data_IF_710905466467
#
_entry.id   IF_710905466467
#
_cell.length_a   1.000
_cell.length_b   1.000
_cell.length_c   1.000
_cell.angle_alpha   90.00
_cell.angle_beta   90.00
_cell.angle_gamma   90.00
#
_symmetry.space_group_name_H-M   'P 1'
#
loop_
_entity.id
_entity.type
_entity.pdbx_description
1 polymer ?
#
# COMPACT_ATOMS: atom_id res chain seq x y z
N UNK A 1 9.15 -33.37 -27.43
CA UNK A 1 9.87 -32.99 -28.25
C UNK A 1 10.27 -31.53 -28.33
N UNK A 2 11.84 -31.40 -28.84
CA UNK A 2 12.21 -30.15 -29.12
C UNK A 2 12.94 -29.67 -27.56
N UNK A 3 14.71 -29.88 -27.00
CA UNK A 3 15.44 -29.61 -26.11
C UNK A 3 16.45 -28.40 -26.91
N UNK A 4 16.40 -27.36 -26.75
CA UNK A 4 17.41 -26.81 -27.42
C UNK A 4 18.14 -26.24 -26.20
N UNK A 5 19.72 -26.50 -26.41
CA UNK A 5 20.97 -26.44 -25.57
C UNK A 5 20.93 -25.27 -25.46
N UNK A 6 21.45 -24.94 -24.00
CA UNK A 6 22.62 -23.67 -23.57
C UNK A 6 23.13 -24.31 -22.65
N UNK A 7 24.63 -24.45 -22.72
CA UNK A 7 25.65 -24.83 -22.57
C UNK A 7 25.74 -23.98 -20.85
N UNK A 8 24.99 -24.81 -19.67
CA UNK A 8 26.10 -24.59 -18.28
C UNK A 8 27.06 -25.39 -18.17
N UNK A 9 27.94 -24.12 -18.19
CA UNK A 9 29.84 -24.04 -17.83
C UNK A 9 29.10 -24.53 -16.16
N UNK A 10 29.69 -25.74 -15.45
CA UNK A 10 29.77 -26.00 -14.27
C UNK A 10 31.10 -26.21 -14.16
N UNK A 11 31.58 -24.90 -13.64
CA UNK A 11 32.86 -24.55 -13.05
C UNK A 11 33.26 -25.72 -11.90
N UNK A 12 33.50 -27.50 -12.41
CA UNK A 12 34.14 -28.06 -11.54
C UNK A 12 35.41 -27.69 -11.39
N UNK A 13 35.93 -26.85 -10.03
CA UNK A 13 37.03 -26.49 -9.71
C UNK A 13 37.92 -27.88 -9.04
N UNK A 14 38.45 -28.31 -10.39
CA UNK A 14 39.50 -29.71 -10.42
C UNK A 14 40.72 -29.22 -9.58
N UNK A 15 40.64 -29.46 -8.59
CA UNK A 15 42.27 -29.73 -7.67
C UNK A 15 42.46 -31.58 -7.77
N UNK A 16 43.33 -31.95 -8.47
CA UNK A 16 44.08 -32.68 -8.66
C UNK A 16 43.37 -34.42 -8.58
N UNK A 17 42.87 -35.25 -9.52
CA UNK A 17 42.85 -36.70 -9.02
C UNK A 17 43.12 -37.61 -10.74
N UNK A 18 43.87 -37.75 -10.63
CA UNK A 18 44.28 -38.79 -11.47
C UNK A 18 43.68 -39.97 -11.68
N UNK A 19 42.48 -40.08 -12.72
CA UNK A 19 41.88 -41.75 -12.76
C UNK A 19 42.89 -41.99 -13.46
N UNK A 20 43.08 -43.18 -13.28
CA UNK A 20 43.75 -44.14 -14.30
C UNK A 20 42.67 -45.57 -14.77
N UNK A 21 42.17 -44.96 -16.34
CA UNK A 21 41.53 -45.60 -16.73
C UNK A 21 42.10 -46.91 -17.73
N UNK A 22 42.40 -48.20 -16.97
CA UNK A 22 41.83 -49.66 -17.51
C UNK A 22 40.99 -49.81 -18.01
N UNK A 23 41.29 -50.63 -19.79
CA UNK A 23 40.05 -51.25 -19.93
C UNK A 23 40.53 -52.65 -19.97
N UNK A 24 39.65 -53.42 -19.83
CA UNK A 24 39.56 -54.92 -19.87
C UNK A 24 39.31 -55.02 -21.73
N UNK A 25 39.80 -55.64 -22.01
CA UNK A 25 39.33 -56.28 -23.87
C UNK A 25 38.31 -57.26 -23.49
N UNK A 26 37.20 -57.31 -24.06
CA UNK A 26 36.35 -57.85 -24.46
C UNK A 26 35.45 -57.93 -23.64
N UNK A 27 33.99 -58.00 -23.62
CA UNK A 27 32.93 -59.14 -23.52
C UNK A 27 31.55 -58.61 -23.50
N UNK A 28 30.53 -58.85 -24.41
CA UNK A 28 29.67 -58.41 -24.78
C UNK A 28 28.66 -58.78 -23.47
N UNK A 29 27.50 -57.67 -23.21
CA UNK A 29 26.12 -58.44 -22.93
C UNK A 29 26.15 -58.24 -21.07
N UNK A 30 26.10 -57.53 -20.28
CA UNK A 30 25.51 -56.86 -19.03
C UNK A 30 25.69 -55.47 -18.43
N UNK A 31 24.52 -55.36 -17.73
CA UNK A 31 24.68 -54.08 -17.34
C UNK A 31 25.90 -53.79 -16.38
N UNK A 32 26.69 -53.22 -16.84
CA UNK A 32 27.96 -52.96 -15.97
C UNK A 32 27.49 -52.18 -14.78
N UNK A 33 27.08 -52.44 -13.30
CA UNK A 33 27.10 -51.89 -12.20
C UNK A 33 28.05 -51.21 -12.01
N UNK A 34 28.36 -50.00 -12.34
CA UNK A 34 29.62 -49.26 -12.08
C UNK A 34 29.41 -49.15 -10.41
N UNK A 35 30.25 -50.01 -9.70
CA UNK A 35 30.33 -49.40 -8.10
C UNK A 35 31.29 -48.22 -8.01
N UNK A 36 30.38 -46.95 -8.23
CA UNK A 36 31.07 -45.64 -7.93
C UNK A 36 31.74 -45.70 -6.11
N UNK A 37 32.51 -46.25 -5.71
CA UNK A 37 32.96 -46.51 -4.68
C UNK A 37 33.81 -45.01 -4.31
N UNK A 38 32.45 -44.38 -3.83
CA UNK A 38 33.83 -43.07 -3.35
C UNK A 38 34.73 -42.73 -1.77
N UNK A 39 35.71 -42.83 -2.56
CA UNK A 39 36.78 -42.75 -1.35
C UNK A 39 36.97 -41.16 -0.87
N UNK A 40 35.59 -40.70 -0.14
CA UNK A 40 35.74 -39.59 0.57
C UNK A 40 36.82 -39.80 1.43
N UNK A 41 38.14 -39.51 1.15
CA UNK A 41 39.29 -38.61 1.40
C UNK A 41 39.09 -37.40 2.23
N UNK A 42 38.75 -37.80 3.61
CA UNK A 42 38.82 -36.47 4.59
C UNK A 42 39.66 -35.57 4.24
N UNK A 43 39.26 -34.37 3.66
CA UNK A 43 39.87 -33.27 3.19
C UNK A 43 40.63 -32.60 4.63
N UNK A 44 41.82 -32.82 4.97
CA UNK A 44 42.34 -32.65 5.89
C UNK A 44 42.30 -31.01 5.00
N UNK A 45 41.56 -30.41 6.40
CA UNK A 45 41.59 -28.24 6.31
C UNK A 45 42.82 -28.37 6.05
N UNK A 46 43.85 -27.94 5.00
CA UNK A 46 44.87 -27.02 4.52
C UNK A 46 44.28 -25.45 5.02
N UNK A 47 43.89 -24.91 6.04
CA UNK A 47 43.38 -23.56 5.80
C UNK A 47 44.24 -22.99 6.63
N UNK A 48 45.13 -21.81 5.82
CA UNK A 48 46.40 -21.50 5.94
C UNK A 48 45.97 -20.59 7.60
N UNK A 49 47.28 -20.46 8.40
CA UNK A 49 46.65 -20.34 9.41
C UNK A 49 46.76 -18.28 9.60
N UNK A 50 45.83 -18.10 9.62
CA UNK A 50 45.56 -16.65 10.00
C UNK A 50 46.44 -15.55 10.35
N UNK A 51 47.00 -14.65 9.91
CA UNK A 51 48.21 -13.99 10.16
C UNK A 51 47.47 -13.15 11.25
N UNK A 52 48.83 -13.00 12.28
CA UNK A 52 47.89 -12.25 13.79
C UNK A 52 47.26 -10.80 13.13
N UNK A 53 47.65 -9.89 12.03
CA UNK A 53 47.03 -9.10 11.80
C UNK A 53 45.20 -9.55 11.20
N UNK A 54 45.29 -10.49 10.24
CA UNK A 54 43.50 -10.91 9.96
C UNK A 54 43.14 -11.72 11.18
N UNK A 55 43.59 -11.77 12.19
CA UNK A 55 42.79 -12.59 13.46
C UNK A 55 42.56 -11.53 14.73
N UNK A 56 43.02 -10.14 14.40
CA UNK A 56 42.79 -8.63 15.22
C UNK A 56 41.73 -8.03 14.41
N UNK A 57 41.99 -7.80 12.66
CA UNK A 57 40.68 -7.36 11.99
C UNK A 57 39.52 -8.12 12.06
N UNK A 58 39.44 -9.60 12.39
CA UNK A 58 38.17 -10.46 12.91
C UNK A 58 37.85 -10.39 14.07
N UNK A 59 38.82 -9.53 15.25
CA UNK A 59 38.46 -9.41 16.39
C UNK A 59 37.54 -8.17 16.54
N UNK A 60 38.07 -6.88 15.96
CA UNK A 60 37.30 -5.79 15.50
C UNK A 60 36.18 -5.87 14.68
N UNK A 61 35.72 -6.96 13.96
CA UNK A 61 34.91 -6.92 13.24
C UNK A 61 33.84 -7.57 13.91
N UNK A 62 33.96 -8.75 14.99
CA UNK A 62 33.34 -9.02 15.50
C UNK A 62 32.85 -7.91 16.77
N UNK A 63 33.20 -7.02 17.66
CA UNK A 63 33.02 -6.66 18.22
C UNK A 63 32.88 -5.15 17.97
N UNK A 64 32.92 -4.87 16.64
CA UNK A 64 32.06 -4.05 15.64
C UNK A 64 30.64 -4.74 15.68
N UNK A 65 30.14 -5.70 15.09
CA UNK A 65 29.00 -6.38 15.07
C UNK A 65 28.49 -6.79 16.07
N UNK A 66 28.90 -6.71 17.12
CA UNK A 66 28.71 -6.80 18.70
C UNK A 66 27.96 -5.72 19.46
N UNK A 67 28.85 -4.92 19.44
CA UNK A 67 28.70 -2.59 19.16
C UNK A 67 26.95 -2.91 18.47
N UNK A 68 27.06 -3.06 17.27
CA UNK A 68 26.00 -3.04 16.40
C UNK A 68 24.90 -3.54 17.32
N UNK A 69 24.87 -4.51 17.49
CA UNK A 69 23.89 -5.81 18.22
C UNK A 69 23.82 -4.80 19.22
N UNK A 70 24.25 -4.35 20.50
CA UNK A 70 24.10 -3.99 21.50
C UNK A 70 22.98 -2.15 21.32
N UNK A 71 23.27 -1.39 20.51
CA UNK A 71 22.67 -0.10 19.95
C UNK A 71 21.53 -0.80 19.99
N UNK A 72 20.77 -1.55 19.55
CA UNK A 72 19.45 -2.22 19.34
C UNK A 72 19.19 -2.78 20.58
N UNK A 73 17.87 -2.11 21.21
CA UNK A 73 16.95 -3.17 21.93
C UNK A 73 16.35 -4.26 21.41
N UNK A 74 16.21 -5.08 22.40
CA UNK A 74 15.90 -6.91 21.59
C UNK A 74 14.31 -6.30 20.53
N UNK A 75 13.27 -5.66 21.02
CA UNK A 75 12.00 -4.94 20.29
C UNK A 75 12.59 -3.93 18.94
N UNK A 76 13.30 -3.48 19.28
CA UNK A 76 13.65 -2.27 17.63
C UNK A 76 14.39 -3.68 16.85
N UNK A 77 15.17 -4.44 17.62
CA UNK A 77 15.80 -5.41 16.18
C UNK A 77 14.63 -6.45 15.54
N UNK A 78 14.12 -6.75 16.48
CA UNK A 78 12.63 -7.57 15.82
C UNK A 78 12.10 -6.29 15.03
N UNK A 79 11.84 -5.24 14.95
CA UNK A 79 10.71 -4.68 13.89
C UNK A 79 11.86 -4.37 12.95
N UNK A 80 13.11 -3.97 12.83
CA UNK A 80 14.08 -4.01 11.75
C UNK A 80 14.15 -5.17 11.42
N UNK A 81 14.13 -6.14 11.72
CA UNK A 81 14.23 -7.57 10.98
C UNK A 81 12.84 -7.75 10.39
N UNK A 82 11.80 -7.36 10.85
CA UNK A 82 10.69 -7.33 10.02
C UNK A 82 10.09 -6.28 8.65
N UNK A 83 11.23 -5.33 9.19
CA UNK A 83 10.77 -4.11 8.13
C UNK A 83 11.99 -4.01 6.69
N UNK A 84 13.21 -5.29 7.21
CA UNK A 84 13.84 -5.59 6.24
C UNK A 84 13.20 -6.93 5.43
N UNK A 85 12.41 -7.76 6.21
CA UNK A 85 11.80 -8.75 5.31
C UNK A 85 10.77 -8.15 4.60
N UNK A 86 9.98 -7.48 4.85
CA UNK A 86 9.02 -7.01 4.39
C UNK A 86 9.15 -5.94 2.99
N UNK A 87 8.67 -6.51 1.63
CA UNK A 87 8.84 -6.10 0.69
C UNK A 87 7.75 -4.01 0.51
N UNK A 88 8.51 -3.40 0.34
CA UNK A 88 8.09 -1.76 0.65
C UNK A 88 6.32 -2.04 -0.08
N UNK A 89 5.25 -1.47 0.26
CA UNK A 89 4.22 -1.74 -0.48
C UNK A 89 4.03 -1.04 -2.07
N UNK A 90 5.34 -0.44 -2.19
CA UNK A 90 5.80 0.32 -3.10
C UNK A 90 6.28 -0.62 -4.09
N UNK A 91 7.03 -1.76 -4.03
CA UNK A 91 7.04 -2.39 -4.57
C UNK A 91 6.41 -3.61 -5.02
N UNK A 92 4.98 -3.76 -4.05
CA UNK A 92 3.98 -4.68 -4.53
C UNK A 92 3.49 -4.42 -6.03
N UNK A 93 3.22 -5.31 -6.72
CA UNK A 93 2.86 -5.71 -8.33
C UNK A 93 1.66 -5.13 -8.59
N UNK A 94 1.61 -4.13 -9.48
CA UNK A 94 2.57 -3.25 -10.17
C UNK A 94 3.84 -2.22 -9.99
N UNK A 95 5.16 -2.66 -9.88
CA UNK A 95 5.73 -1.73 -8.87
C UNK A 95 5.69 0.10 -9.23
N UNK A 96 6.28 0.77 -8.45
CA UNK A 96 6.05 1.53 -8.75
C UNK A 96 6.43 2.81 -9.49
N UNK A 97 5.95 3.39 -10.18
CA UNK A 97 6.41 4.64 -11.17
C UNK A 97 7.80 5.27 -10.77
N UNK A 98 8.96 5.05 -11.48
CA UNK A 98 10.04 5.85 -11.28
C UNK A 98 10.39 6.95 -12.74
N UNK A 99 9.93 8.16 -12.11
CA UNK A 99 9.65 8.62 -13.69
C UNK A 99 11.44 9.00 -14.26
N UNK A 100 12.65 8.73 -12.79
CA UNK A 100 14.12 8.73 -13.52
C UNK A 100 14.61 7.67 -14.48
N UNK A 101 13.79 6.44 -14.16
CA UNK A 101 13.96 5.40 -14.88
C UNK A 101 13.10 5.46 -16.08
N UNK A 102 12.30 6.37 -16.32
CA UNK A 102 11.32 6.94 -18.20
C UNK A 102 11.81 7.95 -18.90
N UNK A 103 13.06 8.87 -18.23
CA UNK A 103 13.49 10.05 -18.53
C UNK A 103 14.26 9.67 -19.84
N UNK A 104 14.88 8.83 -20.09
CA UNK A 104 15.20 8.85 -21.56
C UNK A 104 14.56 7.88 -22.52
N UNK A 105 12.89 7.51 -22.07
CA UNK A 105 12.55 5.93 -23.00
C UNK A 105 11.70 6.97 -24.11
N UNK A 106 11.26 6.65 -25.29
CA UNK A 106 10.68 7.53 -26.20
C UNK A 106 8.95 7.53 -25.57
N UNK A 107 8.12 8.12 -25.84
CA UNK A 107 6.71 8.60 -25.36
C UNK A 107 5.80 7.68 -25.93
N UNK A 108 6.29 7.65 -27.29
CA UNK A 108 5.34 6.58 -28.21
C UNK A 108 6.02 5.65 -29.00
N UNK A 109 5.21 4.37 -29.27
CA UNK A 109 5.15 3.27 -29.66
C UNK A 109 5.38 3.96 -31.11
N UNK A 110 6.42 3.41 -31.79
CA UNK A 110 6.42 3.48 -33.34
C UNK A 110 5.48 2.52 -33.97
N UNK A 111 4.94 1.27 -33.47
CA UNK A 111 4.92 0.51 -34.04
C UNK A 111 3.73 0.06 -33.35
N UNK A 112 2.38 -0.68 -33.36
CA UNK A 112 1.53 -1.07 -33.25
C UNK A 112 2.12 -2.50 -31.75
N UNK A 113 2.59 -3.57 -32.00
CA UNK A 113 3.23 -4.39 -31.21
C UNK A 113 4.73 -3.63 -30.57
N UNK A 114 4.86 -3.41 -29.20
CA UNK A 114 6.33 -3.44 -28.39
C UNK A 114 5.92 -3.34 -27.07
N UNK A 115 7.27 -3.83 -26.97
CA UNK A 115 7.64 -3.88 -25.16
C UNK A 115 7.17 -2.70 -24.15
N UNK A 116 6.06 -3.16 -23.58
CA UNK A 116 6.03 -2.39 -22.30
C UNK A 116 6.97 -1.25 -21.92
N UNK A 117 7.93 -1.89 -21.42
CA UNK A 117 9.34 -1.89 -20.72
C UNK A 117 10.19 -0.36 -21.74
N UNK A 118 9.87 -0.54 -23.13
CA UNK A 118 11.09 0.36 -23.76
C UNK A 118 10.32 1.22 -24.22
N UNK A 119 9.17 2.00 -23.40
CA UNK A 119 8.69 2.93 -24.04
C UNK A 119 8.22 3.58 -22.56
N UNK A 120 8.20 4.80 -22.61
CA UNK A 120 7.22 6.12 -21.25
C UNK A 120 5.75 5.24 -21.19
N UNK A 121 5.50 5.18 -19.72
CA UNK A 121 4.01 4.65 -19.21
C UNK A 121 2.91 5.51 -20.09
N UNK A 122 2.24 4.91 -21.02
CA UNK A 122 1.32 5.22 -21.73
C UNK A 122 -0.15 5.50 -20.74
N UNK A 123 -0.74 6.82 -21.05
CA UNK A 123 -1.91 6.95 -20.71
C UNK A 123 -3.06 7.10 -21.57
N UNK A 124 -4.43 6.23 -20.60
CA UNK A 124 -5.46 5.48 -21.81
C UNK A 124 -6.56 7.11 -20.89
N UNK A 125 -7.77 7.07 -22.11
CA UNK A 125 -8.56 6.91 -21.34
C UNK A 125 -9.78 6.13 -20.59
N UNK A 126 -10.44 6.61 -19.97
CA UNK A 126 -11.15 5.17 -19.29
C UNK A 126 -12.12 4.68 -19.66
N UNK A 127 -12.34 5.09 -21.15
CA UNK A 127 -13.13 3.91 -21.62
C UNK A 127 -12.52 2.96 -22.84
N UNK A 128 -11.01 3.46 -23.13
CA UNK A 128 -10.09 2.64 -23.69
C UNK A 128 -9.69 1.47 -23.31
N UNK A 129 -9.10 2.53 -21.83
CA UNK A 129 -8.92 1.46 -20.85
C UNK A 129 -9.94 -0.52 -20.26
N UNK A 130 -11.17 0.31 -20.29
CA UNK A 130 -12.34 -0.57 -20.29
C UNK A 130 -12.43 -1.45 -21.30
N UNK A 131 -12.56 -1.04 -22.27
CA UNK A 131 -12.39 -1.64 -24.01
C UNK A 131 -11.24 -2.68 -23.62
N UNK A 132 -9.88 -2.32 -23.50
CA UNK A 132 -9.13 -3.59 -23.40
C UNK A 132 -9.29 -4.42 -22.18
N UNK A 133 -9.55 -4.19 -20.98
CA UNK A 133 -10.23 -4.84 -20.18
C UNK A 133 -11.15 -6.11 -20.75
N UNK A 134 -12.23 -5.46 -21.47
CA UNK A 134 -13.58 -5.98 -21.92
C UNK A 134 -12.65 -7.12 -22.99
N UNK A 135 -12.17 -6.77 -23.64
CA UNK A 135 -11.26 -7.82 -24.25
C UNK A 135 -10.57 -9.17 -23.94
N UNK A 136 -9.89 -8.96 -22.99
CA UNK A 136 -8.82 -9.80 -22.15
C UNK A 136 -9.90 -10.63 -20.83
N UNK A 137 -11.49 -9.80 -21.00
CA UNK A 137 -11.99 -10.88 -20.15
C UNK A 137 -13.21 -11.78 -21.24
N UNK A 138 -12.77 -11.91 -22.26
CA UNK A 138 -13.69 -13.01 -23.26
C UNK A 138 -13.61 -14.07 -23.02
N UNK A 139 -14.72 -14.86 -23.00
CA UNK A 139 -14.69 -16.63 -22.52
C UNK A 139 -13.01 -17.46 -23.05
N UNK A 140 -12.84 -16.64 -23.81
CA UNK A 140 -11.55 -17.42 -24.78
C UNK A 140 -10.40 -17.31 -23.86
N UNK A 141 -9.99 -16.22 -22.86
CA UNK A 141 -9.12 -15.90 -22.11
C UNK A 141 -9.50 -16.34 -20.71
N UNK A 142 -10.03 -15.53 -19.84
CA UNK A 142 -10.18 -15.47 -18.32
C UNK A 142 -12.03 -15.87 -17.87
N UNK A 143 -12.60 -16.00 -19.13
CA UNK A 143 -13.96 -16.48 -18.66
C UNK A 143 -14.66 -15.30 -18.09
N UNK A 144 -14.68 -14.36 -17.58
CA UNK A 144 -15.11 -13.49 -16.90
C UNK A 144 -15.82 -12.24 -16.90
N UNK A 145 -16.89 -12.12 -17.74
CA UNK A 145 -17.43 -11.03 -18.21
C UNK A 145 -18.32 -10.07 -17.29
N UNK A 146 -18.33 -10.29 -15.94
CA UNK A 146 -18.55 -9.72 -14.78
C UNK A 146 -17.67 -9.48 -13.65
N UNK A 147 -16.27 -9.36 -14.40
CA UNK A 147 -15.11 -9.43 -13.32
C UNK A 147 -15.08 -7.93 -12.59
N UNK A 148 -15.01 -7.81 -11.32
CA UNK A 148 -14.53 -6.60 -10.22
C UNK A 148 -13.50 -5.43 -11.22
N UNK A 149 -13.77 -4.50 -11.34
CA UNK A 149 -12.70 -3.56 -11.37
C UNK A 149 -12.04 -2.84 -10.37
N UNK A 150 -10.86 -3.34 -10.06
CA UNK A 150 -10.28 -2.47 -9.52
C UNK A 150 -9.25 -1.51 -9.38
N UNK A 151 -9.38 -0.25 -9.16
CA UNK A 151 -8.79 1.08 -9.18
C UNK A 151 -7.43 1.09 -8.13
N UNK A 152 -6.50 1.00 -8.61
CA UNK A 152 -5.06 1.10 -7.84
C UNK A 152 -4.60 2.89 -8.07
N UNK A 153 -4.30 3.13 -6.97
CA UNK A 153 -3.75 5.08 -6.98
C UNK A 153 -2.11 4.88 -5.85
N UNK A 154 -1.57 5.27 -7.18
CA UNK A 154 -0.10 5.82 -5.92
C UNK A 154 -0.10 7.13 -5.41
N UNK A 155 -0.36 7.26 -4.25
CA UNK A 155 -0.16 8.80 -3.60
C UNK A 155 1.17 9.23 -3.37
N UNK A 156 0.71 11.03 -3.50
CA UNK A 156 2.27 11.21 -2.97
C UNK A 156 1.75 11.56 -1.58
N UNK A 157 2.34 11.47 -0.27
CA UNK A 157 2.05 11.38 0.79
C UNK A 157 2.46 12.43 1.34
N UNK A 158 3.04 13.31 1.13
CA UNK A 158 3.58 14.64 1.60
C UNK A 158 2.76 15.62 1.37
N UNK A 159 2.56 16.64 3.26
CA UNK A 159 1.76 17.42 3.51
C UNK A 159 2.61 18.98 3.47
N UNK A 160 2.19 19.73 3.95
CA UNK A 160 3.09 21.00 4.24
C UNK A 160 4.16 21.03 5.10
N UNK A 161 4.07 19.83 5.83
CA UNK A 161 5.06 19.83 6.79
C UNK A 161 5.98 18.17 6.54
N UNK A 162 7.33 18.51 6.07
CA UNK A 162 8.00 16.93 5.31
C UNK A 162 8.03 16.44 6.56
N UNK A 163 7.78 16.55 7.89
CA UNK A 163 7.67 15.58 9.11
C UNK A 163 6.27 14.87 9.01
N UNK A 164 5.38 15.63 8.66
CA UNK A 164 3.96 14.66 9.32
C UNK A 164 3.76 14.14 7.73
N UNK A 165 2.91 12.97 7.63
CA UNK A 165 2.71 12.39 6.23
C UNK A 165 1.10 12.51 6.48
N UNK A 166 0.33 12.06 5.30
CA UNK A 166 -1.09 11.96 5.49
C UNK A 166 -1.21 10.72 6.38
N UNK A 167 -2.05 10.72 6.79
CA UNK A 167 -2.58 9.55 7.79
C UNK A 167 -2.75 8.24 7.12
N UNK A 168 -2.51 7.15 7.16
CA UNK A 168 -3.74 5.54 7.09
C UNK A 168 -5.02 6.15 7.46
N UNK A 169 -6.22 5.68 6.45
CA UNK A 169 -7.63 5.64 6.64
C UNK A 169 -7.77 4.61 6.03
N UNK A 170 -9.56 4.36 6.18
CA UNK A 170 -10.44 3.67 5.64
C UNK A 170 -11.71 4.40 6.12
N UNK A 171 -12.35 4.48 4.75
CA UNK A 171 -13.38 5.47 4.92
C UNK A 171 -13.78 4.92 3.28
N UNK A 172 -15.22 4.81 3.88
CA UNK A 172 -16.30 4.89 2.71
C UNK A 172 -16.70 5.38 1.85
N UNK A 173 -16.78 6.14 0.32
CA UNK A 173 -17.08 6.76 -0.41
C UNK A 173 -18.38 6.56 -0.93
N UNK A 174 -19.12 7.27 -0.86
CA UNK A 174 -20.87 7.28 -1.54
C UNK A 174 -19.98 7.23 -2.77
N UNK A 175 -21.19 6.65 -3.74
CA UNK A 175 -20.99 6.50 -5.54
C UNK A 175 -22.11 6.65 -6.04
N UNK A 176 -21.99 7.46 -7.00
CA UNK A 176 -23.22 7.66 -7.59
C UNK A 176 -24.33 6.31 -8.21
N UNK A 177 -23.82 5.42 -8.81
CA UNK A 177 -24.01 4.05 -9.35
C UNK A 177 -23.57 2.99 -8.68
N UNK A 178 -24.30 2.67 -8.00
CA UNK A 178 -24.16 1.69 -6.69
C UNK A 178 -23.69 0.39 -7.07
N UNK A 179 -22.66 -0.63 -6.93
CA UNK A 179 -22.97 -1.79 -7.36
C UNK A 179 -22.84 -2.89 -6.83
N UNK A 180 -23.18 -4.21 -6.80
CA UNK A 180 -23.25 -5.27 -5.63
C UNK A 180 -21.97 -5.81 -5.66
N UNK A 181 -21.26 -5.30 -4.07
CA UNK A 181 -20.20 -5.99 -3.46
C UNK A 181 -19.70 -7.26 -2.89
N UNK A 182 -20.76 -8.24 -3.04
CA UNK A 182 -21.41 -9.29 -2.31
C UNK A 182 -20.66 -9.59 -1.23
N UNK A 183 -20.46 -8.41 -0.21
CA UNK A 183 -20.58 -8.38 0.77
C UNK A 183 -21.67 -8.03 1.91
N UNK A 184 -21.99 -8.56 3.12
CA UNK A 184 -23.01 -7.99 3.69
C UNK A 184 -22.23 -7.80 4.89
N UNK A 185 -22.77 -6.51 4.76
CA UNK A 185 -22.49 -5.53 6.01
C UNK A 185 -23.74 -5.09 6.90
N UNK A 186 -23.32 -5.68 8.25
CA UNK A 186 -24.17 -5.35 8.84
C UNK A 186 -24.79 -4.02 9.77
N UNK A 187 -25.30 -3.37 9.77
CA UNK A 187 -25.49 -2.05 10.41
C UNK A 187 -26.26 -1.80 11.52
N UNK A 188 -25.66 -1.00 12.35
CA UNK A 188 -26.27 -0.77 13.58
C UNK A 188 -26.36 0.49 13.98
N UNK A 189 -27.65 1.34 14.36
CA UNK A 189 -28.39 2.85 14.26
C UNK A 189 -28.21 3.06 15.43
N UNK A 190 -27.90 4.21 15.44
CA UNK A 190 -28.18 5.20 17.18
C UNK A 190 -28.93 6.27 16.82
N UNK A 191 -30.32 6.23 17.94
CA UNK A 191 -30.78 7.72 17.86
C UNK A 191 -32.15 7.73 18.87
N UNK A 192 -32.17 9.05 19.45
CA UNK A 192 -32.64 9.27 20.58
C UNK A 192 -34.92 9.11 20.74
N UNK A 193 -34.85 9.76 19.67
CA UNK A 193 -36.72 9.42 19.38
C UNK A 193 -36.73 8.34 18.54
N UNK A 194 -38.30 7.96 18.83
CA UNK A 194 -38.47 6.17 18.12
C UNK A 194 -38.36 6.30 16.82
N UNK A 195 -39.21 7.59 16.37
CA UNK A 195 -39.51 7.92 15.21
C UNK A 195 -38.23 7.64 14.15
N UNK A 196 -36.83 8.46 14.19
CA UNK A 196 -35.48 7.92 13.81
C UNK A 196 -35.03 7.24 13.85
N UNK A 197 -35.82 6.05 15.10
CA UNK A 197 -34.95 4.54 15.19
C UNK A 197 -36.02 3.64 14.01
N UNK A 198 -37.09 4.20 13.65
CA UNK A 198 -38.06 3.99 12.49
C UNK A 198 -37.01 3.50 11.32
N UNK A 199 -37.39 5.09 10.62
CA UNK A 199 -36.35 5.69 9.97
C UNK A 199 -35.52 4.85 9.50
N UNK A 200 -34.48 4.73 10.97
CA UNK A 200 -32.91 4.01 10.38
C UNK A 200 -33.39 2.84 9.48
N UNK A 201 -34.12 1.92 10.71
CA UNK A 201 -34.73 0.34 9.92
C UNK A 201 -35.33 0.48 8.44
N UNK A 202 -35.81 1.20 8.23
CA UNK A 202 -36.76 1.63 7.05
C UNK A 202 -35.30 1.85 6.18
N UNK A 203 -34.34 2.81 6.16
CA UNK A 203 -33.18 3.35 5.38
C UNK A 203 -32.39 1.87 5.17
N UNK A 204 -32.74 0.34 5.89
CA UNK A 204 -31.83 -0.63 6.24
C UNK A 204 -30.84 -1.39 7.31
N UNK A 205 -31.13 -0.62 8.17
CA UNK A 205 -30.16 -1.03 9.50
C UNK A 205 -30.62 -1.95 10.17
N UNK A 206 -29.40 -3.00 10.71
CA UNK A 206 -29.61 -4.39 10.81
C UNK A 206 -30.91 -4.22 12.33
N UNK A 207 -30.62 -2.98 13.05
CA UNK A 207 -31.00 -2.57 14.65
C UNK A 207 -31.05 -1.26 14.55
N UNK A 208 -31.49 -0.52 15.36
CA UNK A 208 -31.42 0.92 15.76
C UNK A 208 -31.90 0.98 17.62
N UNK A 209 -30.71 1.47 18.07
CA UNK A 209 -30.69 1.81 19.54
C UNK A 209 -31.07 3.16 20.03
N UNK A 210 -31.64 2.72 21.16
CA UNK A 210 -31.92 3.87 22.12
C UNK A 210 -30.78 4.30 23.13
N UNK A 211 -30.89 5.25 23.90
CA UNK A 211 -30.33 5.60 25.56
C UNK A 211 -30.05 4.62 26.03
N UNK A 212 -31.21 3.74 26.10
CA UNK A 212 -30.83 2.51 27.34
C UNK A 212 -30.31 1.38 27.29
N UNK A 213 -29.87 1.29 25.88
CA UNK A 213 -29.34 0.20 25.59
C UNK A 213 -27.74 0.53 25.35
N UNK A 214 -27.75 2.03 25.42
CA UNK A 214 -25.90 1.92 25.81
C UNK A 214 -25.27 1.79 26.90
N UNK A 215 -26.24 1.66 27.62
CA UNK A 215 -25.77 0.95 29.23
C UNK A 215 -25.34 -0.19 29.65
N UNK A 216 -26.10 -0.94 28.45
CA UNK A 216 -26.23 -2.59 28.15
C UNK A 216 -25.24 -2.74 27.49
N UNK A 217 -24.83 -1.93 26.63
CA UNK A 217 -23.63 -2.15 25.86
C UNK A 217 -21.88 -2.29 26.70
N UNK A 218 -21.91 -1.04 27.47
CA UNK A 218 -21.50 -0.87 28.42
C UNK A 218 -20.96 -1.79 29.28
N UNK A 219 -21.74 -2.59 30.10
CA UNK A 219 -21.47 -3.68 30.61
C UNK A 219 -21.46 -5.10 29.85
N UNK A 220 -21.29 -5.22 28.59
CA UNK A 220 -20.90 -6.29 27.89
C UNK A 220 -22.01 -6.99 27.22
N UNK A 221 -23.26 -6.76 28.12
CA UNK A 221 -24.20 -7.89 27.69
C UNK A 221 -25.10 -7.40 26.26
N UNK A 222 -24.31 -6.84 25.58
CA UNK A 222 -24.94 -6.56 24.04
C UNK A 222 -23.67 -6.98 22.90
N UNK A 223 -23.34 -8.00 22.09
CA UNK A 223 -22.35 -8.49 21.05
C UNK A 223 -22.41 -7.75 20.00
N UNK A 224 -21.19 -6.32 20.07
CA UNK A 224 -21.59 -5.76 19.09
C UNK A 224 -20.05 -5.82 18.21
N UNK A 225 -19.92 -7.48 17.92
CA UNK A 225 -18.83 -7.52 16.81
C UNK A 225 -19.09 -8.28 16.12
N UNK A 226 -20.55 -8.42 16.60
CA UNK A 226 -21.35 -9.36 15.08
C UNK A 226 -21.87 -7.78 14.42
N UNK A 227 -21.71 -6.79 14.52
CA UNK A 227 -21.90 -5.61 13.30
C UNK A 227 -20.52 -4.93 12.65
N UNK A 228 -20.78 -4.88 11.62
CA UNK A 228 -19.64 -3.88 11.09
C UNK A 228 -19.27 -2.55 11.30
N UNK A 229 -20.24 -2.05 11.09
CA UNK A 229 -20.57 -0.13 10.79
C UNK A 229 -21.71 0.01 11.91
N UNK A 230 -21.32 1.11 12.40
CA UNK A 230 -22.20 1.91 13.56
C UNK A 230 -22.34 3.46 12.99
N UNK A 231 -23.84 4.03 12.73
CA UNK A 231 -24.05 4.99 12.81
C UNK A 231 -25.18 5.51 13.68
N UNK A 232 -24.75 6.75 13.93
CA UNK A 232 -25.28 7.64 14.70
C UNK A 232 -26.43 8.75 14.04
N UNK A 233 -27.80 9.71 14.72
CA UNK A 233 -27.99 10.75 14.64
C UNK A 233 -27.41 11.68 15.74
N UNK A 234 -27.17 13.23 15.21
CA UNK A 234 -26.81 14.14 15.80
C UNK A 234 -27.12 14.51 17.13
N UNK A 235 -28.45 14.04 17.18
CA UNK A 235 -29.44 14.28 18.88
C UNK A 235 -28.90 13.02 19.91
N UNK A 236 -28.19 12.15 19.20
CA UNK A 236 -27.67 10.88 20.32
C UNK A 236 -25.93 11.08 19.97
N UNK A 237 -25.62 11.90 19.82
CA UNK A 237 -23.94 12.37 19.86
C UNK A 237 -23.49 12.75 20.93
N UNK A 238 -23.98 13.04 22.11
CA UNK A 238 -23.65 13.11 23.46
C UNK A 238 -23.32 11.98 24.24
N UNK A 239 -24.64 11.20 23.91
CA UNK A 239 -24.89 9.93 24.88
C UNK A 239 -24.05 8.84 24.42
N UNK A 240 -23.37 8.84 23.00
CA UNK A 240 -22.75 7.90 22.44
C UNK A 240 -20.99 7.66 22.75
N UNK A 241 -20.08 8.81 23.40
CA UNK A 241 -19.11 9.61 23.63
C UNK A 241 -18.57 7.93 24.66
N UNK A 242 -19.22 7.59 25.52
CA UNK A 242 -18.74 6.50 25.99
C UNK A 242 -18.20 5.38 25.54
N UNK A 243 -19.17 4.98 24.03
CA UNK A 243 -19.01 4.07 23.49
C UNK A 243 -17.50 3.86 22.97
N UNK A 244 -16.90 5.36 22.78
CA UNK A 244 -15.89 5.29 22.12
C UNK A 244 -14.80 4.26 22.25
N UNK A 245 -14.51 3.86 23.90
CA UNK A 245 -13.27 3.07 24.27
C UNK A 245 -13.55 1.44 23.56
N UNK A 246 -15.06 1.38 23.35
CA UNK A 246 -15.50 -0.08 22.60
C UNK A 246 -15.72 -0.21 21.24
N UNK A 247 -16.00 0.76 21.12
CA UNK A 247 -16.38 0.95 19.09
C UNK A 247 -14.94 1.22 18.27
N UNK A 248 -14.10 1.58 18.94
CA UNK A 248 -12.67 1.81 18.53
C UNK A 248 -12.60 2.60 17.30
N UNK A 249 -12.46 2.06 15.83
CA UNK A 249 -12.75 2.63 14.56
C UNK A 249 -14.15 2.21 13.61
N UNK A 250 -15.20 1.79 14.73
CA UNK A 250 -16.17 1.80 14.36
C UNK A 250 -17.27 3.03 14.66
N UNK A 251 -16.76 3.49 15.81
CA UNK A 251 -17.23 4.78 16.31
C UNK A 251 -18.13 5.90 14.62
N UNK A 252 -19.20 6.32 14.63
CA UNK A 252 -19.56 7.20 14.00
C UNK A 252 -19.03 8.49 14.50
N UNK A 253 -18.20 8.99 13.23
CA UNK A 253 -17.84 10.56 13.45
C UNK A 253 -18.37 10.92 12.19
N UNK A 254 -18.19 12.52 12.88
CA UNK A 254 -18.40 13.10 11.26
C UNK A 254 -17.29 12.89 10.27
N UNK A 255 -16.20 12.96 10.18
CA UNK A 255 -15.55 12.64 9.86
C UNK A 255 -15.55 11.49 8.76
N UNK A 256 -15.89 10.37 9.40
CA UNK A 256 -16.01 9.26 8.53
C UNK A 256 -17.67 9.13 7.91
N UNK A 257 -18.23 10.34 8.08
CA UNK A 257 -19.69 10.46 7.76
C UNK A 257 -20.51 9.45 8.51
N UNK A 258 -20.32 8.63 9.73
CA UNK A 258 -21.06 8.00 10.72
C UNK A 258 -21.96 8.72 11.56
N UNK A 259 -21.89 9.64 11.65
CA UNK A 259 -22.60 11.16 11.79
C UNK A 259 -23.81 12.02 11.37
N UNK A 260 -24.75 12.20 11.37
CA UNK A 260 -25.91 13.28 10.82
C UNK A 260 -27.22 12.67 10.68
N UNK A 261 -28.24 13.39 10.32
CA UNK A 261 -29.63 13.94 10.33
C UNK A 261 -30.24 12.90 9.29
N UNK A 262 -29.87 12.77 9.08
CA UNK A 262 -30.22 12.16 7.28
C UNK A 262 -30.10 10.46 7.55
N UNK A 263 -30.65 9.68 7.77
CA UNK A 263 -30.16 8.20 8.53
C UNK A 263 -30.45 7.69 6.82
N UNK A 264 -31.19 7.68 5.86
CA UNK A 264 -31.73 7.25 4.70
C UNK A 264 -30.12 7.59 3.77
N UNK A 265 -29.49 8.44 3.57
CA UNK A 265 -27.96 9.02 3.33
C UNK A 265 -26.98 8.03 3.93
N UNK A 266 -26.88 8.17 4.87
CA UNK A 266 -26.00 7.90 5.72
C UNK A 266 -26.15 5.89 5.59
N UNK A 267 -27.30 5.68 6.20
CA UNK A 267 -26.84 4.20 5.70
C UNK A 267 -26.93 3.59 4.27
N UNK A 268 -27.48 4.37 3.45
CA UNK A 268 -26.94 4.27 1.81
C UNK A 268 -25.32 4.40 1.90
N UNK A 269 -24.56 5.23 2.04
CA UNK A 269 -23.25 5.06 2.11
C UNK A 269 -22.73 4.21 3.03
N UNK A 270 -23.21 3.53 4.04
CA UNK A 270 -22.36 2.59 4.09
C UNK A 270 -22.57 1.58 3.90
N UNK A 271 -23.68 1.23 3.02
CA UNK A 271 -24.25 -0.20 2.22
C UNK A 271 -24.04 -0.78 1.13
N UNK A 272 -23.87 0.57 0.18
CA UNK A 272 -23.10 0.71 -0.97
C UNK A 272 -21.97 1.39 -1.29
N UNK A 273 -21.33 2.05 -0.25
CA UNK A 273 -19.91 3.16 -0.33
C UNK A 273 -19.07 2.34 -0.67
N UNK A 274 -17.99 2.46 -1.59
CA UNK A 274 -17.00 1.93 -1.70
C UNK A 274 -15.65 1.80 -0.80
N UNK A 275 -15.07 1.05 -0.23
CA UNK A 275 -13.97 1.33 0.75
C UNK A 275 -13.00 1.71 0.39
N UNK A 276 -12.86 2.46 0.91
CA UNK A 276 -11.54 3.71 0.06
C UNK A 276 -10.21 3.31 1.07
N UNK A 277 -8.97 2.53 1.42
CA UNK A 277 -8.16 2.59 2.21
C UNK A 277 -6.64 3.23 1.55
N UNK A 278 -6.32 4.15 1.83
CA UNK A 278 -5.64 4.83 2.14
C UNK A 278 -4.13 3.92 3.03
N UNK A 279 -3.15 3.66 2.50
CA UNK A 279 -2.02 2.75 3.04
C UNK A 279 -0.80 3.87 2.74
N UNK A 280 0.20 4.62 3.69
CA UNK A 280 1.58 4.93 3.97
C UNK A 280 2.47 3.82 3.59
N UNK A 281 3.50 3.92 2.93
CA UNK A 281 4.87 2.96 2.96
C UNK A 281 5.01 2.82 3.97
N UNK A 282 5.62 2.06 5.06
CA UNK A 282 6.54 1.76 6.06
C UNK A 282 8.02 2.56 5.60
N UNK A 283 8.30 2.17 4.34
CA UNK A 283 10.31 1.83 4.31
C UNK A 283 10.25 3.47 3.70
N UNK A 284 9.18 3.69 2.89
CA UNK A 284 9.54 5.04 1.95
C UNK A 284 8.36 6.32 2.33
N UNK A 285 8.12 6.68 3.32
CA UNK A 285 6.57 7.62 3.88
C UNK A 285 6.57 8.57 3.24
N UNK A 286 6.99 8.75 1.66
CA UNK A 286 6.40 9.65 0.93
C UNK A 286 5.26 9.38 -0.38
N UNK A 287 5.67 8.15 -0.34
CA UNK A 287 4.64 7.33 -1.30
C UNK A 287 3.58 6.29 -0.06
N UNK A 288 2.20 6.29 -0.98
CA UNK A 288 1.03 5.52 -0.54
C UNK A 288 0.42 5.25 -1.28
N UNK A 289 -0.41 4.03 -0.87
CA UNK A 289 -1.04 3.34 -1.82
C UNK A 289 -2.66 3.25 -1.75
N UNK A 290 -3.46 3.75 -2.70
CA UNK A 290 -4.91 3.25 -2.15
C UNK A 290 -5.38 2.14 -3.17
N UNK A 291 -6.14 1.34 -2.62
CA UNK A 291 -7.02 0.38 -3.43
C UNK A 291 -8.21 0.49 -2.87
N UNK A 292 -8.83 0.19 -4.50
CA UNK A 292 -10.27 0.70 -3.96
C UNK A 292 -10.92 -0.59 -5.31
N UNK A 293 -12.24 -1.16 -5.10
CA UNK A 293 -13.16 -1.51 -6.21
C UNK A 293 -14.09 -0.72 -6.68
N UNK A 294 -14.10 -0.25 -7.84
CA UNK A 294 -14.78 0.89 -8.54
C UNK A 294 -16.33 0.21 -9.15
N UNK A 295 -16.60 -0.90 -9.73
CA UNK A 295 -17.79 -1.65 -10.41
C UNK A 295 -17.11 -2.51 -11.07
N UNK A 296 -18.37 -3.14 -11.83
CA UNK A 296 -17.97 -4.37 -12.64
C UNK A 296 -18.03 -3.98 -14.23
N UNK A 297 -17.19 -4.78 -14.37
CA UNK A 297 -17.29 -4.49 -16.30
C UNK A 297 -18.32 -4.84 -16.71
N UNK A 298 -19.52 -5.37 -16.51
CA UNK A 298 -20.90 -4.67 -16.85
C UNK A 298 -21.88 -3.72 -17.02
N UNK A 299 -20.78 -2.96 -16.65
CA UNK A 299 -21.86 -1.71 -16.54
C UNK A 299 -21.26 -0.85 -17.25
N UNK A 300 -22.21 0.14 -17.73
CA UNK A 300 -21.53 1.62 -18.56
C UNK A 300 -20.35 2.04 -18.45
N UNK A 301 -19.52 2.64 -19.65
CA UNK A 301 -18.22 3.30 -19.17
C UNK A 301 -18.59 4.52 -18.63
N UNK A 302 -20.08 5.20 -18.82
CA UNK A 302 -20.28 6.91 -18.51
C UNK A 302 -20.87 6.57 -16.92
N UNK A 303 -21.18 5.70 -16.19
CA UNK A 303 -21.21 5.45 -15.09
C UNK A 303 -20.30 5.27 -14.28
N UNK A 304 -19.39 4.38 -15.28
CA UNK A 304 -17.71 3.79 -13.91
C UNK A 304 -17.22 5.15 -14.57
N UNK A 305 -17.19 5.94 -15.32
CA UNK A 305 -16.28 7.00 -15.36
C UNK A 305 -16.74 7.90 -13.90
N UNK A 306 -17.85 8.43 -13.78
CA UNK A 306 -18.41 9.04 -12.92
C UNK A 306 -18.38 8.69 -11.11
N UNK A 307 -17.95 6.93 -11.03
CA UNK A 307 -17.50 5.90 -10.11
C UNK A 307 -16.39 6.60 -9.44
N UNK A 308 -15.17 6.39 -10.89
CA UNK A 308 -13.89 7.16 -10.83
C UNK A 308 -13.73 8.24 -10.18
N UNK A 309 -14.68 9.42 -10.89
CA UNK A 309 -14.31 10.54 -10.23
C UNK A 309 -14.84 10.85 -9.00
N UNK A 310 -16.09 10.54 -8.30
CA UNK A 310 -16.38 10.51 -7.25
C UNK A 310 -15.11 9.79 -6.06
N UNK A 311 -14.85 8.63 -6.16
CA UNK A 311 -13.65 8.39 -5.70
C UNK A 311 -12.37 8.97 -5.73
N UNK A 312 -11.86 9.93 -6.69
CA UNK A 312 -10.80 10.56 -6.91
C UNK A 312 -10.88 11.80 -6.26
N UNK A 313 -12.42 12.50 -6.36
CA UNK A 313 -12.99 13.47 -5.43
C UNK A 313 -12.90 13.21 -4.15
N UNK A 314 -12.80 12.37 -3.60
CA UNK A 314 -13.09 12.24 -2.06
C UNK A 314 -11.50 11.77 -1.75
N UNK A 315 -10.79 11.20 -2.63
CA UNK A 315 -8.74 11.62 -2.07
C UNK A 315 -8.67 12.20 -2.19
N UNK A 316 -9.19 13.62 -3.01
CA UNK A 316 -8.65 14.52 -3.06
C UNK A 316 -9.06 15.39 -1.59
N UNK A 317 -9.88 15.60 -0.82
CA UNK A 317 -9.99 15.95 0.38
C UNK A 317 -8.72 15.44 1.11
N UNK A 318 -8.17 14.90 1.37
CA UNK A 318 -7.14 14.13 2.08
C UNK A 318 -5.96 15.01 2.24
N UNK A 319 -5.61 15.76 1.23
CA UNK A 319 -4.67 16.87 0.98
C UNK A 319 -5.06 18.06 0.10
N UNK A 320 -4.48 19.33 0.66
CA UNK A 320 -4.73 20.25 0.25
C UNK A 320 -4.20 20.06 -1.47
N UNK A 321 -4.96 20.83 -2.74
CA UNK A 321 -4.55 20.55 -3.89
C UNK A 321 -3.46 21.38 -4.03
N UNK A 322 -3.08 22.43 -3.61
CA UNK A 322 -2.31 23.78 -3.57
C UNK A 322 -0.46 22.74 -3.61
N UNK A 323 -0.53 22.31 -2.76
CA UNK A 323 0.68 21.32 -2.97
C UNK A 323 1.25 20.57 -3.95
N UNK A 324 0.50 20.80 -5.20
CA UNK A 324 0.58 19.97 -6.48
C UNK A 324 0.34 18.47 -6.34
N UNK A 325 0.92 17.43 -7.17
CA UNK A 325 -0.57 16.17 -7.66
C UNK A 325 -0.63 15.84 -6.04
N UNK A 326 -1.86 15.32 -6.05
CA UNK A 326 -1.57 13.49 -4.93
C UNK A 326 -1.72 12.69 -5.52
N UNK A 327 -2.08 12.28 -6.63
CA UNK A 327 -1.93 11.34 -7.53
C UNK A 327 -0.82 11.29 -8.19
N UNK A 328 0.16 10.31 -8.10
CA UNK A 328 1.28 10.13 -9.25
C UNK A 328 0.58 9.05 -10.53
N UNK A 329 0.04 8.18 -10.13
CA UNK A 329 -0.23 7.11 -11.34
C UNK A 329 -1.40 6.28 -10.96
N UNK A 330 -2.72 6.50 -11.74
CA UNK A 330 -3.73 5.43 -11.40
C UNK A 330 -3.70 4.62 -12.27
N UNK A 331 -4.02 2.91 -12.08
CA UNK A 331 -3.85 2.13 -12.40
C UNK A 331 -5.37 1.14 -12.65
N UNK A 332 -6.07 0.91 -13.65
CA UNK A 332 -7.34 0.12 -13.75
C UNK A 332 -6.60 -1.10 -14.05
N UNK A 333 -7.18 -1.77 -13.06
CA UNK A 333 -7.21 -3.53 -12.99
C UNK A 333 -8.62 -4.44 -12.88
N UNK A 334 -8.43 -5.41 -13.09
CA UNK A 334 -9.87 -6.36 -13.28
C UNK A 334 -9.10 -7.57 -12.47
N UNK A 335 -10.29 -8.19 -11.81
CA UNK A 335 -9.96 -9.59 -10.78
C UNK A 335 -10.69 -10.29 -11.63
N UNK A 336 -10.46 -11.69 -12.06
CA UNK A 336 -9.23 -12.06 -11.90
C UNK A 336 -8.12 -11.02 -13.21
N UNK A 337 -6.99 -10.89 -13.17
CA UNK A 337 -5.75 -10.78 -14.26
C UNK A 337 -4.65 -9.86 -13.64
N UNK A 338 -3.62 -9.75 -14.42
CA UNK A 338 -2.45 -8.95 -14.34
C UNK A 338 -2.41 -7.87 -14.56
N UNK A 339 -2.98 -7.97 -15.93
CA UNK A 339 -3.12 -6.42 -16.67
C UNK A 339 -3.70 -5.61 -15.86
N UNK A 340 -2.73 -4.06 -16.36
CA UNK A 340 -2.54 -3.06 -15.74
C UNK A 340 -2.98 -1.68 -16.94
N UNK A 341 -4.07 -1.02 -16.64
CA UNK A 341 -3.67 0.48 -17.85
C UNK A 341 -3.82 1.21 -16.89
N UNK A 342 -2.53 2.51 -17.31
CA UNK A 342 -2.54 3.26 -16.74
C UNK A 342 -3.79 5.00 -17.11
N UNK A 343 -3.93 5.16 -16.04
CA UNK A 343 -5.27 6.07 -17.00
C UNK A 343 -4.88 7.06 -16.23
N UNK A 344 -5.31 8.27 -17.15
CA UNK A 344 -5.24 9.71 -17.29
C UNK A 344 -6.20 10.40 -16.22
N UNK A 345 -5.69 10.67 -15.03
CA UNK A 345 -6.50 11.50 -14.10
C UNK A 345 -6.41 12.96 -13.85
N UNK A 346 -6.15 13.85 -15.12
CA UNK A 346 -6.17 14.99 -15.44
C UNK A 346 -7.58 15.38 -15.51
N UNK A 347 -8.33 15.04 -15.73
CA UNK A 347 -9.53 15.66 -16.10
C UNK A 347 -10.90 15.37 -14.58
N UNK A 348 -10.17 14.52 -13.68
CA UNK A 348 -11.16 14.44 -12.50
C UNK A 348 -10.04 15.01 -11.60
N UNK A 349 -9.28 16.00 -11.30
CA UNK A 349 -8.45 16.17 -10.66
C UNK A 349 -9.25 17.97 -10.20
N UNK A 350 -9.43 18.28 -9.04
CA UNK A 350 -10.05 19.57 -8.61
C UNK A 350 -9.01 20.95 -8.98
N UNK A 351 -9.20 21.80 -9.49
CA UNK A 351 -8.20 22.58 -10.03
C UNK A 351 -7.90 23.91 -8.70
N UNK A 352 -7.12 23.73 -8.46
CA UNK A 352 -6.35 25.13 -7.66
C UNK A 352 -6.64 25.95 -7.16
N UNK A 353 -7.41 26.96 -6.63
CA UNK A 353 -7.36 28.26 -6.96
C UNK A 353 -6.01 29.14 -7.11
N UNK A 354 -5.74 30.30 -7.43
CA UNK A 354 -4.27 30.49 -7.66
C UNK A 354 -3.96 31.34 -6.13
N UNK A 355 -5.13 31.93 -5.42
CA UNK A 355 -5.33 32.14 -3.98
C UNK A 355 -4.79 31.26 -3.00
N UNK A 356 -5.28 29.80 -2.88
CA UNK A 356 -4.96 28.34 -2.32
C UNK A 356 -3.23 28.87 -2.16
N UNK A 357 -2.91 28.32 -3.85
CA UNK A 357 -1.80 28.37 -3.83
C UNK A 357 -0.48 29.76 -2.84
N UNK A 358 -0.92 30.59 -3.36
CA UNK A 358 -0.16 31.80 -2.94
C UNK A 358 -0.74 31.56 -1.29
N UNK A 359 -1.34 31.69 -0.65
CA UNK A 359 -1.26 31.02 0.95
C UNK A 359 -0.73 30.55 1.08
N UNK A 360 -0.46 28.58 0.81
CA UNK A 360 0.53 27.83 0.98
C UNK A 360 1.54 28.53 1.45
N UNK A 361 1.95 29.02 0.05
CA UNK A 361 3.50 29.69 -0.27
C UNK A 361 3.87 30.67 0.77
N UNK A 362 3.07 31.46 1.37
CA UNK A 362 3.43 32.26 2.48
C UNK A 362 3.71 31.63 3.25
N UNK A 363 3.01 30.63 3.99
CA UNK A 363 3.24 29.79 4.78
C UNK A 363 4.49 29.00 4.92
N UNK A 364 4.70 28.93 4.27
CA UNK A 364 5.90 27.67 2.99
C UNK A 364 7.07 28.98 3.70
N UNK A 365 6.87 30.04 3.16
CA UNK A 365 7.94 31.05 3.41
C UNK A 365 8.16 31.47 4.54
N UNK A 366 7.05 31.54 5.45
CA UNK A 366 6.98 31.99 6.49
C UNK A 366 7.61 31.35 7.64
N UNK A 367 7.24 30.01 7.66
CA UNK A 367 7.76 29.01 8.14
C UNK A 367 9.53 28.74 8.25
N UNK A 368 9.87 28.96 6.60
CA UNK A 368 11.56 28.61 6.83
C UNK A 368 12.22 29.68 7.13
N UNK A 369 11.37 30.75 7.22
CA UNK A 369 11.83 32.18 8.52
C UNK A 369 12.15 31.72 10.09
N UNK A 370 11.32 30.95 10.33
CA UNK A 370 10.80 30.43 12.25
C UNK A 370 11.24 29.24 12.04
N UNK A 371 12.89 28.49 11.75
CA UNK A 371 13.36 28.46 13.44
C UNK A 371 14.45 28.99 13.69
N UNK A 372 15.19 28.62 12.34
CA UNK A 372 17.02 29.02 11.85
C UNK A 372 17.14 30.81 12.83
N UNK A 373 16.81 31.44 13.14
CA UNK A 373 17.22 33.01 13.02
C UNK A 373 17.11 33.33 14.99
N UNK A 374 16.98 31.63 15.33
CA UNK A 374 16.66 32.56 17.38
C UNK A 374 17.46 31.63 18.15
N UNK A 375 18.73 30.96 17.12
CA UNK A 375 19.96 30.39 17.86
C UNK A 375 21.21 30.37 17.85
N UNK A 376 21.07 32.11 17.27
CA UNK A 376 22.83 32.62 16.75
C UNK A 376 22.36 34.03 17.61
N UNK A 377 22.39 34.16 18.35
CA UNK A 377 22.91 35.59 19.17
C UNK A 377 23.13 34.98 21.00
N UNK A 378 24.31 35.09 21.21
CA UNK A 378 24.80 35.24 22.65
C UNK A 378 26.31 34.71 22.33
N UNK A 379 27.60 35.21 22.47
CA UNK A 379 28.80 35.41 22.79
C UNK A 379 29.47 36.84 22.76
N UNK A 380 29.16 37.02 24.30
CA UNK A 380 29.39 37.94 25.16
C UNK A 380 28.97 38.11 26.70
N UNK A 381 29.58 37.22 28.01
CA UNK A 381 30.12 37.11 29.15
C UNK A 381 31.02 36.18 29.15
N UNK A 382 32.21 36.28 29.05
CA UNK A 382 33.35 35.62 30.51
C UNK A 382 34.54 36.18 30.04
N UNK A 383 34.61 37.32 30.43
CA UNK A 383 36.08 38.17 30.65
C UNK A 383 35.60 38.56 32.46
N UNK A 384 36.02 37.72 33.38
CA UNK A 384 36.26 38.73 34.64
C UNK A 384 36.39 37.88 35.91
N UNK A 385 37.99 37.01 35.78
CA UNK A 385 38.30 37.14 36.88
C UNK A 385 39.89 36.11 37.28
N UNK A 386 40.60 37.15 36.74
CA UNK A 386 42.20 36.17 37.29
C UNK A 386 42.41 37.87 38.99
N UNK A 387 43.41 36.77 39.87
CA UNK A 387 43.17 37.60 41.22
C UNK A 387 42.74 36.95 42.19
N UNK A 388 42.91 36.03 42.79
CA UNK A 388 43.64 35.65 44.21
C UNK A 388 44.14 34.26 44.32
#
# INVERSE_FOLDING_TARGET
>A
MLSSISNGIIWAACSSSRAIIGHPEFCLLLPSTYSLQQYRGRKRNLKRALTKQERQERRLKREAKEAERKKYTFMQRIQISRMKHMTSISEQFPGRLNPAKEAHLPDKPTTNIFIRSAYKTQYYSVSEALQMHREMQQPSIYNNPNAHIRLRMELNMTTEKKTKMVADSEELVPIPYPFKHNEKRTILAFAYEQHNRDAAVEAGAEIALGPDMIKKIIKGMFRIDDYDFCVAHTDMASSILPLRGILRSRFPNKINGGLGDNFQEIIGKFKNGVKLSIRGDPIMPIWGLCDTIIGRLKMNDDELKANIGAVIEALCKHRNPALGPFINRALLMVIPGDAHFALDVNPFLPIPTEQEIEKIEKRMKKKKKGPESAKIDNPEALSSSADA
#
